data_IF_316506338707
#
_entry.id   IF_316506338707
#
_cell.length_a   1.000
_cell.length_b   1.000
_cell.length_c   1.000
_cell.angle_alpha   90.00
_cell.angle_beta   90.00
_cell.angle_gamma   90.00
#
_symmetry.space_group_name_H-M   'P 1'
#
loop_
_entity.id
_entity.type
_entity.pdbx_description
1 polymer ?
#
# COMPACT_ATOMS: atom_id res chain seq x y z
N UNK A 1 -0.34 -29.02 -50.24
CA UNK A 1 -0.78 -30.22 -49.45
C UNK A 1 -0.69 -30.06 -47.89
N UNK A 2 -2.06 -31.02 -47.31
CA UNK A 2 -2.19 -30.33 -46.37
C UNK A 2 -1.54 -31.34 -45.31
N UNK A 3 -0.86 -31.08 -44.04
CA UNK A 3 -0.85 -32.01 -43.15
C UNK A 3 -1.06 -32.00 -41.85
N UNK A 4 -1.86 -32.65 -41.91
CA UNK A 4 -2.48 -32.57 -40.27
C UNK A 4 -2.03 -33.65 -39.18
N UNK A 5 -1.74 -32.63 -38.05
CA UNK A 5 -0.76 -32.98 -37.35
C UNK A 5 -1.65 -33.98 -35.84
N UNK A 6 -1.64 -35.24 -35.82
CA UNK A 6 -2.79 -35.45 -34.58
C UNK A 6 -2.26 -35.47 -33.46
N UNK A 7 -2.50 -34.95 -32.55
CA UNK A 7 -2.21 -34.60 -31.31
C UNK A 7 -2.76 -36.03 -29.77
N UNK A 8 -2.51 -37.40 -29.70
CA UNK A 8 -3.08 -38.04 -28.84
C UNK A 8 -2.73 -37.67 -27.35
N UNK A 9 -4.06 -37.44 -26.58
CA UNK A 9 -4.40 -37.45 -25.34
C UNK A 9 -4.04 -38.41 -24.79
N UNK A 10 -2.97 -38.63 -23.60
CA UNK A 10 -2.74 -39.42 -22.95
C UNK A 10 -3.93 -38.95 -21.65
N UNK A 11 -4.52 -39.85 -21.45
CA UNK A 11 -5.35 -39.54 -19.63
C UNK A 11 -4.55 -40.48 -18.78
N UNK A 12 -4.00 -39.80 -17.89
CA UNK A 12 -3.34 -40.38 -16.91
C UNK A 12 -4.32 -40.34 -15.16
N UNK A 13 -5.00 -41.16 -14.85
CA UNK A 13 -5.85 -41.25 -13.46
C UNK A 13 -4.64 -41.82 -12.74
N UNK A 14 -4.45 -40.75 -11.75
CA UNK A 14 -3.96 -40.94 -10.66
C UNK A 14 -4.58 -40.90 -9.15
N UNK A 15 -4.82 -42.09 -8.89
CA UNK A 15 -5.53 -42.42 -7.39
C UNK A 15 -4.91 -42.11 -6.24
N UNK A 16 -4.86 -41.35 -5.62
CA UNK A 16 -4.73 -41.19 -4.21
C UNK A 16 -4.99 -41.08 -3.09
N UNK A 17 -4.72 -42.13 -2.31
CA UNK A 17 -5.83 -42.75 -0.96
C UNK A 17 -6.06 -41.55 0.34
N UNK A 18 -6.80 -41.56 0.88
CA UNK A 18 -7.22 -40.56 1.76
C UNK A 18 -6.32 -41.41 3.05
N UNK A 19 -6.02 -40.86 4.12
CA UNK A 19 -5.43 -41.22 5.24
C UNK A 19 -5.46 -40.06 5.92
N UNK A 20 -7.32 -40.20 7.07
CA UNK A 20 -7.61 -39.50 7.82
C UNK A 20 -6.93 -39.86 9.56
N UNK A 21 -6.23 -39.05 10.01
CA UNK A 21 -5.90 -39.09 11.63
C UNK A 21 -7.00 -39.05 12.55
N UNK A 22 -7.28 -40.25 13.68
CA UNK A 22 -7.94 -40.39 14.55
C UNK A 22 -8.02 -38.66 15.77
N UNK A 23 -9.37 -38.22 15.73
CA UNK A 23 -9.62 -37.50 17.31
C UNK A 23 -9.28 -38.96 18.17
N UNK A 24 -8.52 -38.26 19.27
CA UNK A 24 -8.25 -38.72 20.84
C UNK A 24 -9.14 -38.04 21.61
N UNK A 25 -10.16 -39.08 22.36
CA UNK A 25 -11.11 -38.47 23.50
C UNK A 25 -9.46 -38.20 24.33
N UNK A 26 -9.94 -37.32 24.92
CA UNK A 26 -9.05 -36.72 26.84
C UNK A 26 -10.62 -36.89 27.36
N UNK A 27 -10.89 -37.48 28.46
CA UNK A 27 -11.70 -37.70 29.28
C UNK A 27 -11.95 -36.42 30.50
N UNK A 28 -12.57 -36.08 31.67
CA UNK A 28 -11.84 -35.23 32.40
C UNK A 28 -12.05 -36.38 33.84
N UNK A 29 -10.70 -35.92 34.30
CA UNK A 29 -10.77 -36.34 35.54
C UNK A 29 -11.22 -35.67 36.59
N UNK A 30 -11.68 -36.19 37.58
CA UNK A 30 -12.68 -35.95 38.77
C UNK A 30 -11.79 -35.83 40.14
N UNK A 31 -11.58 -34.54 40.61
CA UNK A 31 -11.37 -34.14 41.94
C UNK A 31 -12.22 -35.29 43.52
N UNK A 32 -11.06 -35.33 44.29
CA UNK A 32 -11.72 -35.68 45.34
C UNK A 32 -11.66 -34.51 46.64
N UNK A 33 -12.88 -33.50 46.92
CA UNK A 33 -12.82 -32.64 48.45
C UNK A 33 -12.02 -33.69 48.88
N UNK A 34 -11.43 -32.88 50.17
CA UNK A 34 -11.38 -32.67 51.59
C UNK A 34 -11.26 -31.30 52.35
N UNK A 35 -12.68 -31.95 53.21
CA UNK A 35 -13.21 -30.95 54.26
C UNK A 35 -12.11 -30.54 55.20
N UNK A 36 -12.35 -29.46 55.81
CA UNK A 36 -12.15 -28.63 57.19
C UNK A 36 -11.31 -29.44 58.55
N UNK A 37 -10.63 -28.64 59.02
CA UNK A 37 -11.52 -28.14 60.30
C UNK A 37 -11.05 -26.58 60.76
N UNK A 38 -12.52 -26.31 61.63
CA UNK A 38 -13.17 -24.90 62.25
C UNK A 38 -11.74 -24.52 63.04
N UNK A 39 -11.11 -23.19 63.49
CA UNK A 39 -10.86 -22.85 64.54
C UNK A 39 -10.93 -21.16 64.45
N UNK A 40 -11.01 -20.92 65.21
CA UNK A 40 -11.62 -19.59 66.06
C UNK A 40 -11.15 -18.43 65.92
N UNK A 41 -12.65 -17.23 66.03
CA UNK A 41 -12.16 -15.66 66.26
C UNK A 41 -11.08 -15.42 66.97
N UNK A 42 -10.55 -14.50 66.53
CA UNK A 42 -9.84 -13.87 67.32
C UNK A 42 -10.72 -11.88 66.89
N UNK A 43 -10.37 -10.76 67.71
CA UNK A 43 -10.87 -10.17 67.86
C UNK A 43 -10.43 -8.94 66.43
N UNK A 44 -11.55 -8.51 66.29
CA UNK A 44 -11.72 -7.03 64.97
C UNK A 44 -10.77 -5.85 65.75
N UNK A 45 -9.26 -5.77 64.87
CA UNK A 45 -8.98 -4.46 64.98
C UNK A 45 -9.16 -3.82 64.07
N UNK A 46 -9.89 -2.47 64.49
CA UNK A 46 -10.24 -1.12 63.18
C UNK A 46 -9.26 -1.12 62.28
N UNK A 47 -9.00 -1.53 61.09
CA UNK A 47 -8.30 -1.12 60.38
C UNK A 47 -8.98 0.40 59.77
N UNK A 48 -7.90 1.67 60.04
CA UNK A 48 -8.56 2.74 59.45
C UNK A 48 -8.98 3.05 57.57
N UNK A 49 -9.96 3.50 57.73
CA UNK A 49 -10.38 3.68 56.18
C UNK A 49 -9.29 4.38 55.19
N UNK A 50 -8.90 3.36 54.17
CA UNK A 50 -8.29 3.83 52.77
C UNK A 50 -8.85 5.71 52.33
N UNK A 51 -7.31 6.49 52.62
CA UNK A 51 -7.53 7.45 52.35
C UNK A 51 -7.70 7.48 50.22
N UNK A 52 -9.01 8.73 50.37
CA UNK A 52 -9.55 8.84 48.77
C UNK A 52 -8.36 8.79 47.85
N UNK A 53 -8.24 7.74 46.91
CA UNK A 53 -6.67 8.16 45.79
C UNK A 53 -7.16 9.28 45.42
N UNK A 54 -6.04 9.38 44.70
CA UNK A 54 -5.91 11.10 43.85
C UNK A 54 -6.84 10.59 42.59
N UNK A 55 -7.91 11.50 42.00
CA UNK A 55 -8.46 11.44 40.62
C UNK A 55 -7.52 11.37 39.67
N UNK A 56 -7.93 10.47 38.87
CA UNK A 56 -6.78 10.62 37.41
C UNK A 56 -7.09 12.34 36.84
N UNK A 57 -6.29 13.14 36.86
CA UNK A 57 -6.18 14.24 36.09
C UNK A 57 -5.85 14.16 34.52
N UNK A 58 -6.96 14.06 34.02
CA UNK A 58 -7.39 14.06 32.66
C UNK A 58 -6.06 14.80 32.04
N UNK A 59 -5.14 14.26 31.30
CA UNK A 59 -3.98 14.98 30.35
C UNK A 59 -5.12 16.29 29.87
N UNK A 60 -4.39 17.20 29.63
CA UNK A 60 -5.16 18.06 28.56
C UNK A 60 -4.42 17.46 27.09
N UNK A 61 -5.63 17.43 26.44
CA UNK A 61 -5.55 17.26 25.04
C UNK A 61 -3.82 17.96 24.48
N UNK A 62 -2.51 16.96 23.92
CA UNK A 62 -1.40 17.62 23.35
C UNK A 62 -1.96 18.66 22.09
N UNK A 63 -1.17 19.98 22.17
CA UNK A 63 -1.62 20.74 21.13
C UNK A 63 -1.45 19.98 19.38
N UNK A 64 -2.72 19.39 18.80
CA UNK A 64 -2.57 18.89 17.43
C UNK A 64 -1.79 19.92 16.53
N UNK A 65 -0.50 19.74 16.04
CA UNK A 65 0.06 20.27 15.06
C UNK A 65 -1.13 20.33 14.15
N UNK A 66 -0.90 21.68 13.12
CA UNK A 66 -2.16 21.73 12.21
C UNK A 66 -1.37 20.67 10.70
N UNK A 67 -2.28 20.39 9.74
CA UNK A 67 -2.08 19.23 9.34
C UNK A 67 -1.25 20.10 8.41
N UNK A 68 -0.38 18.91 7.75
CA UNK A 68 0.62 19.18 6.39
C UNK A 68 -0.18 19.33 5.40
N UNK A 69 0.23 20.29 4.42
CA UNK A 69 -1.14 20.01 3.03
C UNK A 69 -0.50 19.03 2.39
N UNK A 70 -1.22 18.86 1.53
CA UNK A 70 -1.53 17.55 1.11
C UNK A 70 -0.66 18.01 -1.07
N UNK A 71 0.71 18.08 -0.56
CA UNK A 71 1.73 18.68 -1.62
C UNK A 71 2.51 17.52 -1.97
N UNK A 72 2.84 17.21 -3.26
CA UNK A 72 3.90 16.23 -3.98
C UNK A 72 4.87 16.40 -3.68
N UNK A 73 6.22 16.11 -2.85
CA UNK A 73 7.70 16.28 -2.94
C UNK A 73 7.90 14.43 -3.18
N UNK A 74 9.57 15.26 -3.67
CA UNK A 74 10.82 14.06 -3.40
C UNK A 74 12.09 15.06 -2.76
N UNK A 75 12.84 14.04 -2.08
CA UNK A 75 13.98 13.92 -1.58
C UNK A 75 15.16 13.98 -2.96
N UNK A 76 14.90 13.38 -4.26
CA UNK A 76 15.45 13.38 -5.52
C UNK A 76 16.00 14.88 -5.84
N UNK A 77 14.78 15.35 -6.22
CA UNK A 77 14.76 16.34 -7.16
C UNK A 77 13.23 17.51 -6.14
N UNK A 78 13.81 18.97 -6.74
CA UNK A 78 12.59 19.54 -6.61
C UNK A 78 11.67 19.84 -7.77
N UNK A 79 10.78 20.65 -7.49
CA UNK A 79 9.74 20.77 -8.55
C UNK A 79 10.12 21.87 -9.90
N UNK A 80 10.17 21.34 -10.69
CA UNK A 80 10.87 22.08 -12.10
C UNK A 80 12.38 21.63 -12.22
N UNK A 81 13.00 21.07 -11.14
CA UNK A 81 14.03 20.32 -11.64
C UNK A 81 14.77 19.14 -11.99
N UNK A 82 15.80 18.71 -12.97
CA UNK A 82 16.43 17.95 -13.21
C UNK A 82 16.30 16.20 -12.97
N UNK A 83 15.65 15.43 -13.30
CA UNK A 83 15.46 14.30 -12.69
C UNK A 83 16.74 13.67 -12.37
N UNK A 84 17.21 13.11 -11.42
CA UNK A 84 18.74 12.43 -11.57
C UNK A 84 18.86 11.28 -12.13
N UNK A 85 20.04 10.85 -12.64
CA UNK A 85 20.10 9.89 -13.71
C UNK A 85 20.16 8.95 -12.98
N UNK A 86 20.12 8.49 -11.72
CA UNK A 86 19.72 7.10 -11.50
C UNK A 86 18.22 6.42 -11.56
N UNK A 87 17.28 7.46 -11.56
CA UNK A 87 15.80 7.54 -11.73
C UNK A 87 15.40 7.23 -13.52
N UNK A 88 16.79 6.92 -14.52
CA UNK A 88 16.21 7.05 -15.73
C UNK A 88 16.58 6.20 -16.41
N UNK A 89 16.48 5.60 -17.93
CA UNK A 89 17.24 4.50 -18.34
C UNK A 89 18.52 4.05 -18.81
N UNK A 90 18.84 5.97 -18.41
CA UNK A 90 20.39 5.64 -18.31
C UNK A 90 21.51 5.90 -17.54
N UNK A 91 20.68 5.40 -16.06
CA UNK A 91 20.52 4.92 -14.51
C UNK A 91 20.35 3.64 -14.40
N UNK A 92 19.78 3.53 -12.81
CA UNK A 92 19.85 2.37 -12.43
C UNK A 92 18.27 1.86 -12.73
N UNK A 93 17.34 2.91 -13.35
CA UNK A 93 15.77 2.91 -13.63
C UNK A 93 15.33 2.64 -12.83
N UNK A 94 15.27 2.95 -11.31
CA UNK A 94 14.42 3.04 -10.08
C UNK A 94 13.55 4.40 -10.17
N UNK A 95 12.95 3.91 -9.12
CA UNK A 95 11.27 5.24 -8.75
C UNK A 95 12.31 5.91 -7.66
N UNK A 96 12.12 6.99 -7.63
CA UNK A 96 12.38 7.89 -6.94
C UNK A 96 11.65 7.79 -5.81
N UNK A 97 12.08 7.67 -4.16
CA UNK A 97 11.54 8.43 -3.22
C UNK A 97 10.29 9.11 -3.27
N UNK A 98 9.14 9.49 -3.32
CA UNK A 98 7.92 10.26 -3.18
C UNK A 98 7.26 10.51 -1.44
N UNK A 99 7.07 11.97 -1.45
CA UNK A 99 6.21 12.03 0.15
C UNK A 99 5.28 12.85 -0.21
N UNK A 100 3.88 13.05 0.68
CA UNK A 100 3.09 13.57 0.71
C UNK A 100 2.52 14.64 2.13
N UNK A 101 1.87 14.83 2.38
CA UNK A 101 1.31 15.51 3.66
C UNK A 101 -0.07 14.83 3.95
N UNK A 102 -0.62 15.19 4.37
CA UNK A 102 -2.24 14.82 4.73
C UNK A 102 -3.62 15.06 3.56
N UNK A 103 -3.62 13.84 3.40
CA UNK A 103 -4.71 13.64 2.44
C UNK A 103 -5.99 14.36 2.83
N UNK A 104 -7.46 15.28 1.98
CA UNK A 104 -8.12 15.23 2.69
C UNK A 104 -8.93 14.22 3.34
N UNK A 105 -10.10 14.31 3.90
CA UNK A 105 -10.78 13.87 5.09
C UNK A 105 -11.44 13.20 4.31
N UNK A 106 -11.88 11.65 4.65
CA UNK A 106 -12.34 11.08 3.48
C UNK A 106 -12.18 10.20 2.83
N UNK A 107 -10.79 10.21 2.53
CA UNK A 107 -9.92 10.05 1.83
C UNK A 107 -10.05 8.30 1.81
N UNK A 108 -10.00 7.21 1.01
CA UNK A 108 -9.62 5.89 1.30
C UNK A 108 -8.77 5.19 0.57
N UNK A 109 -8.45 5.89 -0.57
CA UNK A 109 -7.12 5.17 -1.15
C UNK A 109 -6.21 5.80 -2.00
N UNK A 110 -5.26 6.27 -2.26
CA UNK A 110 -4.48 7.31 -3.35
C UNK A 110 -3.97 6.05 -4.54
N UNK A 111 -3.89 7.51 -5.54
CA UNK A 111 -3.57 6.94 -7.12
C UNK A 111 -2.11 7.63 -7.39
N UNK A 112 -1.61 7.63 -8.07
CA UNK A 112 -0.08 8.02 -8.57
C UNK A 112 0.21 7.53 -10.21
N UNK A 113 -0.06 8.80 -10.95
CA UNK A 113 0.61 8.26 -12.18
C UNK A 113 1.84 9.20 -12.35
N UNK A 114 2.67 8.55 -12.98
CA UNK A 114 3.58 9.40 -13.85
C UNK A 114 3.58 9.09 -15.17
N UNK A 115 4.06 10.25 -15.74
CA UNK A 115 3.88 10.46 -17.24
C UNK A 115 4.33 11.91 -18.34
N UNK A 116 4.98 11.62 -19.44
CA UNK A 116 5.40 12.02 -20.13
C UNK A 116 4.52 12.71 -21.38
N UNK A 117 4.07 13.77 -21.30
CA UNK A 117 3.62 14.76 -22.11
C UNK A 117 4.01 15.24 -23.86
N UNK A 118 5.53 15.41 -23.45
CA UNK A 118 6.28 15.92 -24.61
C UNK A 118 6.84 14.61 -25.56
N UNK A 119 6.49 13.31 -24.97
CA UNK A 119 6.86 12.26 -26.07
C UNK A 119 6.33 12.38 -27.58
N UNK A 120 7.34 12.20 -28.87
CA UNK A 120 6.68 12.22 -29.82
C UNK A 120 5.55 11.46 -30.42
N UNK A 121 5.19 10.99 -29.88
CA UNK A 121 3.84 9.64 -30.30
C UNK A 121 2.57 10.10 -29.27
N UNK A 122 2.68 11.26 -28.76
CA UNK A 122 1.51 11.37 -27.36
C UNK A 122 2.09 11.08 -25.99
N UNK A 123 1.45 11.31 -24.98
CA UNK A 123 1.50 11.12 -23.81
C UNK A 123 2.20 10.06 -23.70
N UNK A 124 3.41 9.73 -22.60
CA UNK A 124 4.09 8.45 -22.31
C UNK A 124 3.92 7.83 -20.99
N UNK A 125 3.02 6.79 -20.81
CA UNK A 125 2.85 6.54 -19.36
C UNK A 125 4.05 6.15 -18.68
N UNK A 126 5.02 6.43 -17.85
CA UNK A 126 6.08 5.52 -17.16
C UNK A 126 5.95 4.92 -15.85
N UNK A 127 4.37 5.29 -14.62
CA UNK A 127 4.34 4.63 -14.07
C UNK A 127 3.31 4.69 -13.62
N UNK A 128 2.12 3.55 -13.15
CA UNK A 128 0.77 3.66 -12.58
C UNK A 128 0.77 3.08 -11.16
N UNK A 129 0.33 3.91 -10.39
CA UNK A 129 0.54 2.76 -8.67
C UNK A 129 -1.07 3.70 -8.13
N UNK A 130 -1.55 2.19 -7.62
CA UNK A 130 -3.08 3.12 -7.38
C UNK A 130 -3.88 1.77 -6.40
N UNK A 131 -4.73 2.19 -5.24
CA UNK A 131 -4.95 1.59 -3.92
C UNK A 131 -3.84 1.73 -3.44
N UNK A 132 -2.92 2.76 -3.11
CA UNK A 132 -2.15 2.91 -2.12
C UNK A 132 -2.75 3.43 -0.83
N UNK A 133 -3.20 2.63 0.35
CA UNK A 133 -3.84 3.08 1.99
C UNK A 133 -3.83 4.93 1.70
N UNK A 134 -4.88 5.03 2.54
CA UNK A 134 -5.16 6.62 2.88
C UNK A 134 -4.14 6.95 3.92
N UNK A 135 -3.65 6.24 4.85
CA UNK A 135 -2.53 6.28 5.90
C UNK A 135 -0.82 6.68 5.60
N UNK A 136 -0.79 6.21 4.37
CA UNK A 136 0.69 6.26 3.84
C UNK A 136 1.07 7.37 3.48
N UNK A 137 1.81 7.78 3.79
CA UNK A 137 2.36 9.11 3.45
C UNK A 137 3.94 9.37 2.57
N UNK A 138 4.45 7.94 2.04
CA UNK A 138 5.72 7.99 1.13
C UNK A 138 5.40 6.73 0.13
N UNK A 139 6.02 6.73 -0.89
CA UNK A 139 6.79 5.63 -1.60
C UNK A 139 8.16 5.49 -1.45
N UNK A 140 8.80 4.27 -1.18
CA UNK A 140 9.93 4.55 -1.17
C UNK A 140 10.97 4.50 -2.35
N UNK A 141 12.32 4.91 -2.32
CA UNK A 141 13.03 4.65 -3.73
C UNK A 141 13.08 2.90 -3.97
N UNK A 142 13.54 2.74 -5.06
CA UNK A 142 13.41 1.69 -6.09
C UNK A 142 12.24 0.65 -5.43
N UNK A 143 10.91 1.44 -5.46
CA UNK A 143 9.44 0.44 -5.28
C UNK A 143 9.45 -0.82 -6.03
N UNK A 144 9.60 -1.88 -5.53
CA UNK A 144 9.71 -3.21 -6.25
C UNK A 144 7.39 -3.30 -6.65
N UNK A 145 7.40 -4.14 -8.03
CA UNK A 145 6.25 -4.27 -8.27
C UNK A 145 6.07 -5.53 -6.93
N UNK A 146 4.39 -5.62 -6.39
CA UNK A 146 3.87 -6.09 -5.45
C UNK A 146 4.23 -5.50 -4.17
N UNK A 147 4.79 -4.52 -3.78
CA UNK A 147 4.77 -3.97 -2.63
C UNK A 147 3.60 -3.75 -2.02
N UNK A 148 3.51 -4.52 -0.50
CA UNK A 148 2.28 -3.69 0.53
C UNK A 148 3.07 -2.82 1.16
N UNK A 149 2.04 -2.23 1.58
CA UNK A 149 1.77 -1.49 3.17
C UNK A 149 0.80 -1.98 4.34
N UNK A 150 1.91 -2.35 5.47
CA UNK A 150 0.79 -3.64 6.15
C UNK A 150 0.28 -4.90 5.28
N UNK A 151 -0.68 -5.14 5.57
CA UNK A 151 -1.42 -6.54 4.49
C UNK A 151 -2.20 -5.92 3.56
N UNK A 152 -2.09 -4.72 3.05
CA UNK A 152 -2.19 -4.04 1.64
C UNK A 152 -1.64 -4.19 1.38
N UNK A 153 -1.88 -4.73 -0.28
CA UNK A 153 -1.06 -4.71 -1.55
C UNK A 153 -1.82 -3.46 -2.94
N UNK A 154 -0.75 -2.96 -2.61
CA UNK A 154 -0.85 -1.58 -4.21
C UNK A 154 -1.11 -2.33 -5.07
N UNK A 155 -1.59 -1.65 -6.25
CA UNK A 155 -1.77 -2.33 -7.59
C UNK A 155 -1.20 -1.90 -8.40
N UNK A 156 -0.13 -1.77 -9.29
CA UNK A 156 0.64 -1.86 -10.44
C UNK A 156 -0.19 -1.42 -11.92
N UNK A 157 -0.53 -0.65 -12.39
CA UNK A 157 -0.89 -0.56 -13.97
C UNK A 157 -0.14 -0.65 -14.86
N UNK A 158 -0.79 -0.90 -15.74
CA UNK A 158 0.35 -0.90 -17.12
C UNK A 158 0.76 0.10 -17.49
N UNK A 159 1.97 0.34 -17.89
CA UNK A 159 2.78 1.79 -18.24
C UNK A 159 2.90 1.50 -20.02
N UNK A 160 3.43 2.32 -20.57
CA UNK A 160 3.52 2.45 -22.16
C UNK A 160 4.79 1.36 -22.67
N UNK A 161 4.91 0.78 -22.17
CA UNK A 161 5.83 -0.66 -22.17
C UNK A 161 5.22 -1.61 -22.26
N UNK A 162 4.40 -1.78 -21.88
CA UNK A 162 3.19 -2.48 -21.26
C UNK A 162 3.72 -3.59 -19.47
N UNK A 163 4.39 -2.92 -19.03
CA UNK A 163 4.99 -3.65 -17.88
C UNK A 163 4.05 -3.02 -16.70
N UNK A 164 3.86 -3.69 -15.58
CA UNK A 164 2.92 -3.38 -14.24
C UNK A 164 4.32 -2.85 -13.53
N UNK A 165 5.54 -1.76 -13.70
CA UNK A 165 6.62 -1.72 -13.26
C UNK A 165 6.85 0.03 -13.06
N UNK A 166 7.91 0.97 -12.87
CA UNK A 166 8.49 1.77 -13.15
C UNK A 166 8.88 1.59 -14.07
N UNK A 167 9.05 2.52 -15.24
CA UNK A 167 10.13 3.25 -16.49
C UNK A 167 10.41 4.57 -16.04
N UNK A 168 12.15 4.55 -16.04
CA UNK A 168 12.14 6.17 -16.09
C UNK A 168 12.05 7.09 -17.05
N UNK A 169 12.78 8.52 -16.66
CA UNK A 169 12.61 8.99 -17.77
C UNK A 169 13.84 8.84 -19.07
N UNK A 170 13.44 8.61 -20.38
CA UNK A 170 14.15 7.91 -21.33
C UNK A 170 13.51 9.12 -22.84
N UNK A 171 14.20 10.20 -22.50
CA UNK A 171 13.72 10.99 -23.76
C UNK A 171 14.87 10.43 -25.23
N UNK A 172 14.25 10.53 -26.48
CA UNK A 172 14.91 10.18 -27.75
C UNK A 172 15.98 11.84 -28.35
N UNK A 173 15.06 12.85 -27.59
CA UNK A 173 16.41 13.94 -27.63
C UNK A 173 15.59 15.19 -26.92
N UNK A 174 16.32 16.50 -26.99
CA UNK A 174 15.93 17.80 -26.03
C UNK A 174 16.00 16.80 -24.83
N UNK A 175 14.63 18.05 -24.18
CA UNK A 175 14.45 18.02 -22.74
C UNK A 175 12.89 17.73 -22.88
N UNK A 176 12.46 16.72 -21.96
CA UNK A 176 11.49 16.52 -21.67
C UNK A 176 10.91 16.33 -20.25
N UNK A 177 9.42 16.69 -19.98
CA UNK A 177 8.93 17.08 -18.63
C UNK A 177 8.22 15.43 -18.43
N UNK A 178 8.55 15.33 -17.00
CA UNK A 178 7.88 14.37 -16.02
C UNK A 178 7.09 15.07 -15.10
N UNK A 179 5.71 13.99 -15.16
CA UNK A 179 4.75 14.55 -14.28
C UNK A 179 4.40 13.16 -13.22
N UNK A 180 4.70 13.73 -12.00
CA UNK A 180 4.04 12.63 -10.81
C UNK A 180 2.78 13.44 -10.40
N UNK A 181 2.13 13.06 -11.09
CA UNK A 181 0.18 13.00 -10.15
C UNK A 181 -0.44 12.25 -9.04
N UNK A 182 -0.56 12.75 -7.92
CA UNK A 182 -1.14 12.09 -6.89
C UNK A 182 -2.24 12.18 -6.66
N UNK A 183 -3.71 11.49 -6.50
CA UNK A 183 -4.75 11.97 -6.40
C UNK A 183 -5.17 11.04 -5.27
N UNK A 184 -6.17 11.80 -4.27
CA UNK A 184 -6.56 10.89 -2.92
C UNK A 184 -8.03 11.29 -3.16
N UNK A 185 -8.70 9.77 -3.25
CA UNK A 185 -10.00 9.40 -3.53
C UNK A 185 -10.70 8.98 -2.53
N UNK A 186 -12.22 9.13 -3.06
CA UNK A 186 -12.84 8.64 -1.59
C UNK A 186 -13.48 7.17 -2.42
N UNK A 187 -12.62 6.34 -3.06
CA UNK A 187 -13.21 5.23 -3.08
C UNK A 187 -11.53 4.22 -3.10
N UNK A 188 -12.00 2.62 -3.54
CA UNK A 188 -10.68 1.78 -3.90
C UNK A 188 -11.42 1.78 -5.31
N UNK A 189 -10.07 1.12 -6.30
CA UNK A 189 -10.52 1.07 -7.59
C UNK A 189 -10.45 -0.47 -7.76
N UNK A 190 -10.84 -1.31 -8.63
CA UNK A 190 -10.79 -2.48 -9.25
C UNK A 190 -8.84 -2.99 -9.07
N UNK A 191 -8.19 -4.24 -8.75
CA UNK A 191 -7.08 -4.54 -8.17
C UNK A 191 -6.81 -5.20 -9.64
N UNK A 192 -6.56 -4.12 -10.92
CA UNK A 192 -6.31 -5.22 -12.04
C UNK A 192 -5.04 -4.24 -12.48
N UNK A 193 -3.91 -5.25 -12.50
CA UNK A 193 -2.29 -4.80 -13.20
C UNK A 193 -2.66 -4.68 -14.66
N UNK A 194 -3.38 -5.05 -15.41
CA UNK A 194 -3.67 -4.77 -17.07
C UNK A 194 -4.19 -3.05 -17.14
N UNK A 195 -4.67 -2.63 -15.95
CA UNK A 195 -5.62 -1.26 -16.71
C UNK A 195 -4.40 -0.82 -16.85
N UNK A 196 -4.61 0.22 -17.79
CA UNK A 196 -3.88 1.61 -18.19
C UNK A 196 -4.19 2.83 -17.66
N UNK A 197 -3.54 3.62 -17.62
CA UNK A 197 -3.96 5.12 -17.06
C UNK A 197 -5.06 5.91 -17.70
N UNK A 198 -5.85 5.34 -19.32
CA UNK A 198 -7.04 5.64 -19.27
C UNK A 198 -8.25 5.27 -18.66
N UNK A 199 -8.03 3.98 -18.30
CA UNK A 199 -8.93 3.32 -17.68
C UNK A 199 -8.98 3.28 -16.06
N UNK A 200 -7.78 3.66 -15.81
CA UNK A 200 -7.65 4.13 -14.00
C UNK A 200 -8.07 5.23 -13.90
N UNK A 201 -8.15 6.81 -14.83
CA UNK A 201 -8.53 7.55 -15.06
C UNK A 201 -10.05 7.61 -14.75
N UNK A 202 -10.47 6.62 -15.58
CA UNK A 202 -12.09 6.60 -15.66
C UNK A 202 -12.75 6.07 -14.19
N UNK A 203 -12.24 4.84 -13.53
CA UNK A 203 -12.75 4.38 -12.43
C UNK A 203 -12.64 5.44 -11.62
N UNK A 204 -11.43 6.44 -11.47
CA UNK A 204 -11.55 7.40 -10.52
C UNK A 204 -11.92 8.78 -10.76
N UNK A 205 -12.75 8.97 -12.27
CA UNK A 205 -13.87 10.27 -12.14
C UNK A 205 -15.26 10.17 -11.51
N UNK A 206 -15.08 11.01 -10.81
CA UNK A 206 -16.21 11.31 -9.72
C UNK A 206 -15.92 10.99 -8.38
N UNK A 207 -14.81 10.48 -8.13
CA UNK A 207 -14.21 10.06 -6.90
C UNK A 207 -12.98 10.72 -6.33
N UNK A 208 -12.51 11.79 -7.47
CA UNK A 208 -10.76 12.12 -6.96
C UNK A 208 -11.86 13.64 -5.69
N UNK A 209 -10.99 13.33 -4.68
CA UNK A 209 -11.21 14.52 -3.32
C UNK A 209 -10.11 15.91 -4.00
N UNK A 210 -9.01 15.35 -3.98
CA UNK A 210 -8.31 16.12 -4.20
C UNK A 210 -6.89 15.73 -5.21
N UNK A 211 -6.28 16.50 -6.35
CA UNK A 211 -4.90 16.17 -6.47
C UNK A 211 -3.79 17.50 -6.40
N UNK A 212 -2.29 16.72 -6.64
CA UNK A 212 -1.01 17.38 -6.29
C UNK A 212 0.12 16.59 -7.21
N UNK A 213 0.48 17.34 -7.62
CA UNK A 213 1.52 17.24 -8.81
C UNK A 213 3.31 17.53 -8.68
N UNK A 214 4.12 16.79 -8.96
CA UNK A 214 5.18 17.28 -8.58
C UNK A 214 6.43 17.16 -10.23
N UNK A 215 6.43 17.97 -10.95
CA UNK A 215 6.92 17.57 -12.14
C UNK A 215 8.59 17.91 -12.41
N UNK A 216 9.39 16.99 -12.88
CA UNK A 216 11.04 16.99 -13.01
C UNK A 216 10.99 17.14 -14.40
N UNK A 217 12.23 17.29 -14.96
CA UNK A 217 12.88 17.61 -16.51
C UNK A 217 13.76 16.51 -16.69
N UNK A 218 14.06 15.77 -17.70
CA UNK A 218 15.26 15.18 -17.87
C UNK A 218 15.50 15.33 -19.55
N UNK A 219 16.80 15.21 -19.91
CA UNK A 219 17.43 15.32 -21.44
C UNK A 219 17.85 14.12 -21.65
N UNK A 220 17.99 14.07 -22.88
CA UNK A 220 18.84 13.07 -23.99
C UNK A 220 20.56 13.36 -23.37
#
# INVERSE_FOLDING_TARGET
MKQRMLFVFCLGILLLAACAPRLGNVEPETAPATVEPTEPLAPATETPAPSPAPTPTEAAPEPTEPPLPFELISTAFDQGEPIPTTYSCKGEDISPSLAWGDPPQGTQSLALIMDDPDAPGGTWVHWIVFNIPADVRELPEAMPAGTKFGDVAVTFGMNSWGRSDYGGPCPPGGTHRYFFRLYALDATLPSDETMKKNQVLADMDGHILAETELMGTFSH
#
